data_IF_859118449712
#
_entry.id   IF_859118449712
#
_cell.length_a   1.000
_cell.length_b   1.000
_cell.length_c   1.000
_cell.angle_alpha   90.00
_cell.angle_beta   90.00
_cell.angle_gamma   90.00
#
_symmetry.space_group_name_H-M   'P 1'
#
loop_
_entity.id
_entity.type
_entity.pdbx_description
1 polymer ?
#
# COMPACT_ATOMS: atom_id res chain seq x y z
N UNK A 1 -1.20 7.79 64.67
CA UNK A 1 -2.49 8.20 64.75
C UNK A 1 -3.06 7.56 63.51
N UNK A 2 -4.46 5.80 63.72
CA UNK A 2 -4.64 5.26 62.38
C UNK A 2 -6.25 6.36 62.49
N UNK A 3 -6.81 5.90 60.57
CA UNK A 3 -8.40 5.78 60.82
C UNK A 3 -8.80 5.36 59.82
N UNK A 4 -8.85 3.83 59.79
CA UNK A 4 -8.93 3.08 58.50
C UNK A 4 -10.68 3.54 58.13
N UNK A 5 -11.57 3.91 57.14
CA UNK A 5 -12.80 4.00 56.69
C UNK A 5 -13.09 3.06 55.40
N UNK A 6 -13.30 1.37 55.76
CA UNK A 6 -14.45 0.61 54.40
C UNK A 6 -15.90 1.79 54.29
N UNK A 7 -16.29 1.11 52.92
CA UNK A 7 -17.51 1.58 53.07
C UNK A 7 -17.74 0.71 51.27
N UNK A 8 -18.50 -0.66 51.68
CA UNK A 8 -19.26 -1.47 50.91
C UNK A 8 -20.53 -0.84 49.86
N UNK A 9 -20.82 -0.83 48.60
CA UNK A 9 -22.15 -0.46 48.03
C UNK A 9 -21.91 -1.97 46.80
N UNK A 10 -23.17 -2.83 47.33
CA UNK A 10 -23.67 -3.67 46.54
C UNK A 10 -24.37 -2.87 45.49
N UNK A 11 -24.88 -2.78 44.40
CA UNK A 11 -25.74 -3.09 43.33
C UNK A 11 -26.64 -3.94 43.12
N UNK A 12 -27.73 -2.81 43.01
CA UNK A 12 -28.91 -4.23 42.61
C UNK A 12 -28.55 -5.21 41.18
N UNK A 13 -29.59 -5.73 41.35
CA UNK A 13 -29.53 -7.26 39.96
C UNK A 13 -30.47 -6.05 38.55
N UNK A 14 -30.40 -7.08 37.67
CA UNK A 14 -30.81 -6.75 36.36
C UNK A 14 -32.56 -7.66 36.15
N UNK A 15 -33.52 -7.41 35.79
CA UNK A 15 -34.24 -7.88 35.08
C UNK A 15 -34.04 -8.37 33.56
N UNK A 16 -33.90 -9.65 33.57
CA UNK A 16 -33.83 -10.36 32.40
C UNK A 16 -35.93 -9.87 31.28
N UNK A 17 -35.24 -9.93 30.13
CA UNK A 17 -35.76 -9.55 28.97
C UNK A 17 -35.44 -10.01 27.59
N UNK A 18 -36.32 -10.83 26.97
CA UNK A 18 -36.02 -11.06 25.95
C UNK A 18 -35.60 -10.99 24.45
N UNK A 19 -34.54 -11.56 23.86
CA UNK A 19 -33.78 -11.60 22.75
C UNK A 19 -34.81 -11.85 21.74
N UNK A 20 -34.90 -11.22 20.95
CA UNK A 20 -35.60 -11.32 19.33
C UNK A 20 -34.53 -10.67 18.14
N UNK A 21 -33.54 -12.06 17.64
CA UNK A 21 -32.72 -11.59 16.80
C UNK A 21 -32.62 -10.67 15.53
N UNK A 22 -31.91 -10.79 15.21
CA UNK A 22 -31.66 -9.85 14.15
C UNK A 22 -29.91 -10.40 13.62
N UNK A 23 -29.46 -11.44 13.79
CA UNK A 23 -28.09 -11.09 13.16
C UNK A 23 -27.82 -11.42 11.88
N UNK A 24 -27.72 -10.47 11.19
CA UNK A 24 -27.00 -10.13 9.94
C UNK A 24 -25.31 -9.92 10.52
N UNK A 25 -24.83 -11.24 9.58
CA UNK A 25 -23.17 -11.42 9.95
C UNK A 25 -22.31 -10.54 8.90
N UNK A 26 -21.56 -9.88 10.19
CA UNK A 26 -20.51 -8.86 9.88
C UNK A 26 -19.79 -9.74 9.35
N UNK A 27 -19.04 -10.39 8.56
CA UNK A 27 -18.00 -10.85 8.27
C UNK A 27 -16.95 -10.11 8.12
N UNK A 28 -16.17 -10.52 9.60
CA UNK A 28 -15.13 -10.08 10.16
C UNK A 28 -13.69 -9.82 8.61
N UNK A 29 -13.36 -8.88 8.41
CA UNK A 29 -12.44 -9.00 7.26
C UNK A 29 -11.08 -9.89 7.84
N UNK A 30 -10.31 -11.04 7.42
CA UNK A 30 -9.29 -11.75 8.32
C UNK A 30 -8.33 -10.49 8.85
N UNK A 31 -7.45 -10.69 9.67
CA UNK A 31 -6.34 -10.07 10.15
C UNK A 31 -5.52 -10.74 9.34
N UNK A 32 -4.13 -10.02 9.68
CA UNK A 32 -2.67 -10.96 9.23
C UNK A 32 -2.97 -12.06 10.34
N UNK A 33 -3.24 -12.81 11.06
CA UNK A 33 -3.06 -13.69 11.98
C UNK A 33 -4.38 -14.82 11.26
N UNK A 34 -5.12 -14.13 10.18
CA UNK A 34 -6.62 -14.80 9.55
C UNK A 34 -5.62 -15.56 8.57
N UNK A 35 -4.72 -14.80 7.77
CA UNK A 35 -4.33 -14.90 6.44
C UNK A 35 -3.21 -16.20 6.88
N UNK A 36 -2.73 -16.07 7.86
CA UNK A 36 -1.85 -17.13 8.39
C UNK A 36 -2.13 -18.55 8.36
N UNK A 37 -3.86 -18.76 8.35
CA UNK A 37 -3.96 -19.82 8.73
C UNK A 37 -5.00 -20.63 7.38
N UNK A 38 -4.44 -19.45 6.40
CA UNK A 38 -4.94 -20.25 4.89
C UNK A 38 -3.98 -20.30 4.13
N UNK A 39 -2.82 -19.96 4.36
CA UNK A 39 -1.50 -19.93 3.86
C UNK A 39 -0.51 -20.96 4.61
N UNK A 40 -1.26 -22.57 4.64
CA UNK A 40 0.27 -23.24 5.74
C UNK A 40 1.58 -23.08 4.99
N UNK A 41 2.15 -22.15 4.43
CA UNK A 41 3.55 -22.16 3.92
C UNK A 41 4.30 -21.53 4.49
N UNK A 42 5.59 -21.75 5.07
CA UNK A 42 6.49 -20.89 5.88
C UNK A 42 6.43 -19.29 5.01
N UNK A 43 6.04 -17.98 5.91
CA UNK A 43 5.89 -16.67 4.74
C UNK A 43 6.95 -16.78 4.17
N UNK A 44 6.76 -16.60 2.92
CA UNK A 44 8.51 -16.43 1.73
C UNK A 44 9.36 -15.21 2.43
N UNK A 45 10.39 -15.30 2.51
CA UNK A 45 11.63 -14.78 2.06
C UNK A 45 12.94 -14.70 0.93
N UNK A 46 12.77 -13.88 0.38
CA UNK A 46 13.95 -13.76 -0.05
C UNK A 46 15.23 -13.13 -0.38
N UNK A 47 16.51 -13.49 -0.18
CA UNK A 47 17.53 -12.70 -0.20
C UNK A 47 18.09 -12.46 -1.55
N UNK A 48 18.04 -11.11 -1.09
CA UNK A 48 18.70 -10.43 -2.86
C UNK A 48 19.59 -9.17 -2.18
N UNK A 49 20.62 -9.13 -2.47
CA UNK A 49 21.74 -8.74 -2.60
C UNK A 49 22.52 -7.88 -0.69
N UNK A 50 22.40 -9.24 0.16
CA UNK A 50 22.00 -9.47 1.24
C UNK A 50 21.21 -8.59 2.04
N UNK A 51 20.21 -8.53 1.62
CA UNK A 51 18.75 -7.91 1.88
C UNK A 51 17.45 -8.78 2.28
N UNK A 52 17.21 -9.38 3.16
CA UNK A 52 15.97 -10.05 3.23
C UNK A 52 14.89 -9.55 3.12
N UNK A 53 13.68 -9.87 2.06
CA UNK A 53 12.83 -9.26 1.55
C UNK A 53 11.32 -10.38 2.11
N UNK A 54 10.60 -9.89 2.95
CA UNK A 54 9.61 -10.83 2.83
C UNK A 54 8.51 -10.40 1.12
N UNK A 55 7.66 -11.32 1.21
CA UNK A 55 6.54 -10.97 0.39
C UNK A 55 5.78 -12.11 0.66
N UNK A 56 4.17 -11.76 -0.50
CA UNK A 56 3.51 -12.56 -0.34
C UNK A 56 3.14 -13.31 -1.49
N UNK A 57 2.50 -14.54 -1.78
CA UNK A 57 2.92 -15.07 -3.22
C UNK A 57 1.63 -16.24 -3.11
N UNK A 58 0.72 -15.80 -4.03
CA UNK A 58 -0.67 -16.67 -4.28
C UNK A 58 -1.36 -16.73 -5.65
N UNK A 59 -1.66 -17.80 -5.97
CA UNK A 59 -1.91 -18.51 -7.25
C UNK A 59 -0.83 -18.78 -8.05
N UNK A 60 -0.95 -19.08 -9.57
CA UNK A 60 -0.38 -19.44 -10.27
C UNK A 60 0.14 -19.65 -11.58
N UNK A 61 -0.91 -18.94 -12.35
CA UNK A 61 -1.12 -18.24 -13.71
C UNK A 61 -0.07 -17.34 -14.17
N UNK A 62 0.40 -17.56 -15.15
CA UNK A 62 1.11 -15.70 -15.71
C UNK A 62 0.39 -15.40 -16.90
N UNK A 63 0.72 -14.01 -17.00
CA UNK A 63 1.45 -13.23 -16.42
C UNK A 63 1.37 -12.80 -14.43
N UNK A 64 1.88 -13.05 -13.79
CA UNK A 64 2.18 -12.37 -12.32
C UNK A 64 1.82 -10.97 -12.41
N UNK A 65 0.98 -11.01 -11.83
CA UNK A 65 1.01 -9.27 -10.77
C UNK A 65 1.30 -8.99 -9.67
N UNK A 66 2.27 -8.17 -9.58
CA UNK A 66 3.37 -7.51 -8.67
C UNK A 66 2.56 -6.27 -8.07
N UNK A 67 2.28 -6.78 -6.85
CA UNK A 67 1.47 -5.49 -5.86
C UNK A 67 2.37 -4.86 -5.29
N UNK A 68 2.83 -3.05 -5.39
CA UNK A 68 3.59 -2.49 -4.84
C UNK A 68 3.02 -1.30 -3.88
N UNK A 69 3.22 -1.65 -2.57
CA UNK A 69 2.22 -1.10 -1.79
C UNK A 69 3.03 0.83 -1.45
N UNK A 70 2.13 1.31 -0.90
CA UNK A 70 2.04 2.50 -1.03
C UNK A 70 2.89 2.69 0.47
N UNK A 71 3.64 4.11 1.21
CA UNK A 71 4.26 4.75 2.29
C UNK A 71 2.84 4.88 2.93
N UNK A 72 2.88 4.66 4.57
CA UNK A 72 3.66 4.29 5.01
C UNK A 72 3.39 2.32 5.46
N UNK A 73 2.47 1.73 4.52
CA UNK A 73 2.32 0.69 5.17
C UNK A 73 2.96 -0.46 4.30
N UNK A 74 2.29 -1.86 4.38
CA UNK A 74 3.45 -2.67 3.70
C UNK A 74 2.23 -3.87 2.95
N UNK A 75 2.90 -5.07 2.39
CA UNK A 75 1.92 -5.99 1.61
C UNK A 75 0.64 -6.39 2.29
N UNK A 76 0.25 -6.04 3.52
CA UNK A 76 -1.13 -6.57 4.20
C UNK A 76 -1.92 -5.77 3.23
N UNK A 77 -1.35 -4.35 3.24
CA UNK A 77 -2.94 -3.32 2.42
C UNK A 77 -3.08 -4.24 1.05
N UNK A 78 -2.98 -4.92 0.54
CA UNK A 78 -2.78 -6.02 -0.58
C UNK A 78 -4.31 -7.21 -0.52
N UNK A 79 -4.76 -7.32 0.87
CA UNK A 79 -5.15 -8.50 1.12
C UNK A 79 -6.60 -8.33 0.48
N UNK A 80 -7.68 -7.56 0.21
CA UNK A 80 -8.20 -8.18 -0.93
C UNK A 80 -8.09 -8.03 -2.04
N UNK A 81 -6.90 -7.44 -2.58
CA UNK A 81 -6.40 -7.29 -3.93
C UNK A 81 -6.09 -9.35 -4.06
N UNK A 82 -4.90 -9.92 -3.47
CA UNK A 82 -4.48 -11.00 -3.16
C UNK A 82 -5.87 -12.22 -3.05
N UNK A 83 -6.53 -11.59 -2.10
CA UNK A 83 -7.77 -13.06 -2.32
C UNK A 83 -8.49 -12.79 -3.84
N UNK A 84 -8.37 -11.66 -4.37
CA UNK A 84 -9.55 -11.74 -5.58
C UNK A 84 -8.37 -12.06 -6.81
N UNK A 85 -7.73 -11.52 -7.24
CA UNK A 85 -6.51 -11.44 -7.98
C UNK A 85 -5.99 -13.10 -8.29
N UNK A 86 -5.52 -13.79 -7.37
CA UNK A 86 -4.78 -14.74 -6.88
C UNK A 86 -5.96 -16.30 -7.93
N UNK A 87 -6.92 -15.90 -8.14
CA UNK A 87 -7.83 -17.15 -8.44
C UNK A 87 -7.83 -16.67 -9.57
N UNK A 88 -7.17 -16.29 -10.73
CA UNK A 88 -7.28 -16.29 -11.89
C UNK A 88 -5.45 -16.22 -12.10
N UNK A 89 -4.76 -15.47 -11.55
CA UNK A 89 -3.00 -15.24 -11.77
C UNK A 89 -2.19 -15.47 -10.47
N UNK A 90 -1.47 -15.52 -10.69
CA UNK A 90 0.00 -15.49 -9.60
C UNK A 90 -0.01 -13.94 -9.21
N UNK A 91 0.26 -13.96 -7.98
CA UNK A 91 0.11 -12.14 -7.58
C UNK A 91 0.87 -12.69 -6.49
N UNK A 92 2.10 -11.72 -6.38
CA UNK A 92 3.37 -10.96 -5.63
C UNK A 92 3.38 -9.98 -5.26
N UNK A 93 3.19 -9.47 -3.69
CA UNK A 93 3.07 -8.52 -2.76
C UNK A 93 4.71 -8.45 -1.85
N UNK A 94 5.43 -7.95 -2.29
CA UNK A 94 6.59 -7.77 -2.05
C UNK A 94 6.59 -6.52 -0.28
N UNK A 95 7.06 -6.30 0.54
CA UNK A 95 7.18 -5.65 1.45
C UNK A 95 8.40 -4.84 1.04
N UNK A 96 8.69 -3.56 1.13
CA UNK A 96 9.57 -2.67 0.65
C UNK A 96 11.18 -2.96 1.46
N UNK A 97 11.93 -2.63 1.47
CA UNK A 97 13.31 -3.05 2.30
C UNK A 97 12.38 -1.54 3.45
N UNK A 98 12.39 -1.64 4.84
CA UNK A 98 12.04 -0.79 5.85
C UNK A 98 10.54 -1.20 6.24
N UNK A 99 9.79 -1.53 5.44
CA UNK A 99 8.41 -1.92 5.94
C UNK A 99 7.82 -3.66 6.24
N UNK A 100 6.70 -3.96 6.70
CA UNK A 100 6.24 -5.19 7.26
C UNK A 100 7.41 -6.05 7.66
N UNK A 101 7.62 -7.20 6.65
CA UNK A 101 8.77 -8.50 7.58
C UNK A 101 9.81 -8.37 6.69
N UNK A 102 10.17 -7.28 5.73
CA UNK A 102 11.15 -6.95 5.85
C UNK A 102 12.54 -6.47 6.77
N UNK A 103 13.92 -6.56 5.90
CA UNK A 103 15.02 -6.04 6.50
C UNK A 103 14.49 -4.39 6.58
N UNK A 104 15.09 -3.62 7.98
CA UNK A 104 14.91 -2.06 7.95
C UNK A 104 16.61 -1.73 8.66
N UNK A 105 17.78 -1.63 7.56
CA UNK A 105 18.79 -1.19 8.04
C UNK A 105 18.86 -0.11 8.14
N UNK A 106 19.42 0.77 8.69
CA UNK A 106 19.92 2.55 9.29
C UNK A 106 20.64 3.21 8.46
N UNK A 107 21.16 1.81 7.62
CA UNK A 107 21.98 2.45 6.34
C UNK A 107 21.30 3.23 5.26
N UNK A 108 21.23 4.12 4.40
CA UNK A 108 20.46 5.06 4.53
C UNK A 108 20.70 4.77 2.27
N UNK A 109 21.52 3.98 2.16
CA UNK A 109 21.70 4.13 0.69
C UNK A 109 21.41 3.35 0.05
N UNK A 110 20.49 2.48 0.37
CA UNK A 110 19.78 1.68 -0.58
C UNK A 110 18.59 2.38 -0.14
N UNK A 111 18.08 3.34 0.37
CA UNK A 111 16.51 3.66 0.17
C UNK A 111 16.46 5.09 -0.97
N UNK A 112 16.24 4.50 -1.86
CA UNK A 112 15.98 5.29 -2.85
C UNK A 112 14.96 4.66 -3.98
N UNK A 113 14.80 5.25 -5.15
CA UNK A 113 13.37 4.54 -5.59
C UNK A 113 14.44 3.76 -6.75
N UNK A 114 15.16 4.04 -7.07
CA UNK A 114 16.41 3.06 -7.76
C UNK A 114 16.54 1.55 -6.31
N UNK A 115 17.20 1.87 -5.65
CA UNK A 115 17.25 0.70 -4.73
C UNK A 115 16.27 -0.20 -4.63
N UNK A 116 14.89 0.18 -4.48
CA UNK A 116 13.63 -0.62 -4.53
C UNK A 116 13.54 -1.01 -5.65
N UNK A 117 13.50 -0.55 -6.90
CA UNK A 117 13.23 -1.20 -8.15
C UNK A 117 14.79 -2.11 -8.39
N UNK A 118 15.80 -2.06 -7.70
CA UNK A 118 16.84 -3.31 -7.96
C UNK A 118 16.57 -4.45 -6.88
N UNK A 119 15.35 -3.66 -5.95
CA UNK A 119 15.92 -5.52 -4.89
C UNK A 119 14.67 -5.74 -5.61
N UNK A 120 13.35 -5.14 -6.26
CA UNK A 120 12.73 -5.95 -6.74
C UNK A 120 12.82 -6.69 -8.17
N UNK A 121 13.72 -6.21 -8.92
CA UNK A 121 14.25 -7.28 -9.91
C UNK A 121 15.08 -8.22 -9.39
N UNK A 122 16.07 -8.30 -8.12
CA UNK A 122 16.10 -9.09 -7.60
C UNK A 122 15.74 -10.45 -7.25
N UNK A 123 14.22 -9.50 -6.73
CA UNK A 123 13.31 -10.36 -6.06
C UNK A 123 12.66 -11.47 -7.36
N UNK A 124 12.38 -10.81 -8.62
CA UNK A 124 11.49 -11.37 -9.53
C UNK A 124 12.47 -12.57 -10.55
N UNK A 125 13.97 -11.48 -9.81
CA UNK A 125 14.61 -13.03 -10.43
C UNK A 125 14.97 -14.28 -9.91
N UNK A 126 14.96 -13.88 -8.32
CA UNK A 126 14.76 -15.29 -7.17
C UNK A 126 13.19 -16.01 -7.52
N UNK A 127 11.96 -15.61 -7.69
CA UNK A 127 10.66 -16.04 -8.52
C UNK A 127 11.15 -17.03 -9.33
N UNK A 128 11.70 -16.37 -10.73
CA UNK A 128 12.35 -16.96 -12.38
C UNK A 128 11.54 -16.22 -12.85
N UNK A 129 10.82 -15.15 -12.65
CA UNK A 129 9.29 -14.20 -13.33
C UNK A 129 10.41 -13.43 -14.50
N UNK A 130 10.40 -13.79 -15.29
CA UNK A 130 10.96 -12.80 -16.47
C UNK A 130 10.04 -11.36 -16.38
N UNK A 131 8.91 -11.57 -16.81
CA UNK A 131 8.30 -10.09 -17.37
C UNK A 131 6.88 -10.42 -16.37
N UNK A 132 6.46 -9.16 -15.66
CA UNK A 132 5.14 -9.27 -15.04
C UNK A 132 4.44 -7.80 -15.41
N UNK A 133 3.17 -7.79 -14.95
CA UNK A 133 2.35 -6.64 -14.50
C UNK A 133 2.87 -6.21 -13.46
N UNK A 134 3.16 -4.49 -13.35
CA UNK A 134 3.62 -3.43 -12.11
C UNK A 134 2.25 -2.87 -11.86
N UNK A 135 1.58 -3.41 -10.49
CA UNK A 135 0.53 -2.47 -9.88
C UNK A 135 0.92 -1.81 -9.27
N UNK A 136 1.45 -0.57 -9.09
CA UNK A 136 1.95 0.29 -7.85
C UNK A 136 0.55 1.83 -7.07
N UNK A 137 0.80 1.38 -6.34
CA UNK A 137 -0.23 2.45 -5.52
C UNK A 137 0.89 3.70 -4.58
N UNK A 138 0.85 5.03 -5.44
CA UNK A 138 1.21 5.90 -4.47
C UNK A 138 2.81 6.01 -4.43
N UNK A 139 3.45 5.72 -3.62
CA UNK A 139 5.00 5.61 -3.36
C UNK A 139 5.47 3.79 -4.18
N UNK A 140 4.96 3.20 -4.31
CA UNK A 140 4.19 1.77 -5.18
C UNK A 140 4.62 2.50 -6.84
N UNK A 141 3.82 3.71 -7.25
CA UNK A 141 3.95 4.16 -8.61
C UNK A 141 5.61 4.45 -8.76
N UNK A 142 5.63 4.95 -7.73
CA UNK A 142 7.21 5.86 -7.78
C UNK A 142 8.22 4.90 -8.19
N UNK A 143 8.22 3.32 -6.93
CA UNK A 143 8.96 2.63 -7.65
C UNK A 143 8.78 1.94 -9.17
N UNK A 144 7.51 1.56 -9.30
CA UNK A 144 7.10 0.97 -10.99
C UNK A 144 7.57 2.53 -11.83
N UNK A 145 7.69 3.39 -11.85
CA UNK A 145 8.67 4.33 -12.79
C UNK A 145 9.76 4.03 -13.15
N UNK A 146 10.83 4.64 -11.55
CA UNK A 146 11.89 3.74 -11.85
C UNK A 146 12.54 2.65 -11.97
N UNK A 147 11.43 1.03 -11.57
CA UNK A 147 11.58 -0.02 -12.45
C UNK A 147 11.37 -0.18 -13.69
N UNK A 148 10.31 0.59 -14.34
CA UNK A 148 10.39 0.49 -15.71
C UNK A 148 11.63 1.71 -16.55
N UNK A 149 12.10 2.72 -15.95
CA UNK A 149 13.36 3.34 -16.86
C UNK A 149 14.89 2.44 -16.58
N UNK A 150 14.47 1.26 -15.62
CA UNK A 150 15.77 0.59 -15.76
C UNK A 150 15.79 -0.64 -16.05
N UNK A 151 14.23 -1.21 -15.68
CA UNK A 151 14.19 -2.99 -16.35
C UNK A 151 12.78 -2.79 -17.99
N UNK A 152 12.61 -1.98 -18.44
CA UNK A 152 11.58 -2.02 -19.42
C UNK A 152 11.17 -2.80 -20.06
N UNK A 153 12.15 -4.14 -20.03
CA UNK A 153 11.43 -5.22 -20.71
C UNK A 153 10.55 -6.61 -19.97
N UNK A 154 11.57 -5.87 -18.48
CA UNK A 154 10.53 -6.56 -17.36
C UNK A 154 9.08 -6.42 -17.06
N UNK A 155 8.71 -5.43 -17.77
CA UNK A 155 6.98 -5.15 -17.63
C UNK A 155 6.33 -5.45 -18.70
N UNK A 156 5.06 -6.11 -18.48
CA UNK A 156 3.96 -6.20 -19.60
C UNK A 156 2.88 -5.65 -19.67
N UNK A 157 2.52 -4.87 -18.75
CA UNK A 157 1.39 -4.40 -18.35
C UNK A 157 1.42 -3.34 -16.83
N UNK A 158 1.33 -1.84 -16.59
CA UNK A 158 1.24 -0.64 -15.74
C UNK A 158 -0.01 -0.59 -14.91
N UNK A 159 -0.23 -0.46 -13.59
CA UNK A 159 -1.23 -0.20 -13.26
C UNK A 159 -0.62 1.05 -12.30
N UNK A 160 -1.18 1.97 -12.75
CA UNK A 160 -0.38 3.33 -11.59
C UNK A 160 -2.33 3.90 -10.86
N UNK A 161 -1.90 3.45 -9.73
CA UNK A 161 -3.27 3.83 -8.86
C UNK A 161 -2.84 4.83 -7.77
N UNK A 162 -3.27 6.37 -7.39
CA UNK A 162 -2.74 6.83 -6.47
C UNK A 162 -1.89 7.77 -6.38
N UNK A 163 -0.90 7.81 -7.61
CA UNK A 163 0.53 7.89 -8.12
C UNK A 163 0.43 9.47 -8.59
N UNK A 164 1.48 9.72 -9.07
CA UNK A 164 2.11 10.93 -10.00
C UNK A 164 3.82 10.54 -10.34
N UNK A 165 3.76 11.27 -11.51
CA UNK A 165 4.89 11.71 -12.41
C UNK A 165 5.87 12.39 -12.36
N UNK A 166 5.30 13.62 -11.53
CA UNK A 166 5.63 14.34 -11.07
C UNK A 166 6.97 14.33 -9.91
N UNK A 167 8.00 14.75 -9.65
CA UNK A 167 8.68 15.47 -8.71
C UNK A 167 8.17 15.65 -7.46
N UNK A 168 8.85 15.81 -6.21
CA UNK A 168 8.38 16.75 -5.23
C UNK A 168 8.54 18.44 -5.09
N UNK A 169 7.55 18.89 -5.04
CA UNK A 169 8.26 20.51 -5.16
C UNK A 169 8.21 20.59 -4.29
N UNK A 170 9.15 21.64 -3.88
CA UNK A 170 9.98 22.49 -2.87
C UNK A 170 9.26 22.31 -1.29
N UNK A 171 8.02 22.32 -1.51
CA UNK A 171 7.52 22.45 -0.34
C UNK A 171 6.50 21.07 0.45
N UNK A 172 6.84 19.81 -0.65
CA UNK A 172 6.86 18.84 -0.23
C UNK A 172 8.26 18.45 -0.35
N UNK A 173 8.91 18.53 -0.44
CA UNK A 173 10.40 18.04 -0.13
C UNK A 173 10.78 18.88 1.34
N UNK A 174 10.03 20.01 1.62
CA UNK A 174 10.87 20.76 3.04
C UNK A 174 9.87 19.94 4.22
N UNK A 175 8.34 19.51 3.51
CA UNK A 175 7.48 18.81 4.63
C UNK A 175 7.97 17.42 4.96
N UNK A 176 8.62 16.65 3.96
CA UNK A 176 9.13 15.13 4.15
C UNK A 176 10.64 15.17 4.82
N UNK A 177 10.93 16.66 4.75
CA UNK A 177 12.18 16.85 5.81
C UNK A 177 11.74 16.68 7.12
N UNK A 178 10.43 17.63 7.25
CA UNK A 178 10.10 17.93 8.64
C UNK A 178 9.49 16.92 9.39
N UNK A 179 9.23 15.71 8.69
CA UNK A 179 8.32 14.56 9.11
C UNK A 179 9.50 13.67 9.63
N UNK A 180 10.50 14.09 8.82
CA UNK A 180 12.32 12.73 8.93
C UNK A 180 12.26 13.47 10.38
N UNK A 181 12.68 14.69 10.33
CA UNK A 181 13.30 15.22 12.08
C UNK A 181 11.85 15.01 13.00
N UNK A 182 10.92 15.09 12.73
CA UNK A 182 10.03 14.49 13.94
C UNK A 182 10.20 13.48 14.25
N UNK A 183 10.13 12.21 13.36
CA UNK A 183 10.70 10.80 13.64
C UNK A 183 11.74 10.69 13.72
N UNK A 184 12.67 11.22 14.09
CA UNK A 184 13.97 10.88 14.49
C UNK A 184 14.14 11.54 15.99
N UNK A 185 13.41 12.77 16.46
CA UNK A 185 13.35 13.34 17.42
C UNK A 185 12.06 12.75 18.60
N UNK A 186 10.74 12.24 18.03
CA UNK A 186 9.86 11.63 18.89
C UNK A 186 9.07 10.44 18.70
N UNK A 187 9.61 10.38 17.71
CA UNK A 187 8.94 8.50 16.55
C UNK A 187 7.97 8.47 15.77
N UNK A 188 7.94 7.57 15.20
CA UNK A 188 6.48 7.22 13.92
C UNK A 188 5.40 7.72 14.38
N UNK A 189 5.12 7.25 15.99
CA UNK A 189 3.17 7.73 16.59
C UNK A 189 3.10 9.21 16.45
N UNK A 190 4.08 10.22 16.42
CA UNK A 190 3.88 11.49 16.13
C UNK A 190 2.62 11.48 14.73
N UNK A 191 3.17 10.98 13.52
CA UNK A 191 3.19 11.24 12.42
C UNK A 191 1.65 10.50 11.91
N UNK A 192 1.26 9.29 12.78
CA UNK A 192 0.30 8.40 12.46
C UNK A 192 -1.14 9.17 11.92
N UNK A 193 -1.31 9.90 13.00
CA UNK A 193 -2.43 10.57 13.10
C UNK A 193 -2.59 11.69 11.31
N UNK A 194 -1.79 12.08 11.34
CA UNK A 194 -1.52 13.32 10.48
C UNK A 194 -1.61 12.40 9.02
N UNK A 195 -0.16 11.70 8.50
CA UNK A 195 -0.64 10.59 7.58
C UNK A 195 -2.20 9.59 7.32
N UNK A 196 -2.51 9.76 8.50
CA UNK A 196 -3.60 8.84 7.99
C UNK A 196 -5.13 9.29 7.89
N UNK A 197 -5.09 10.67 8.15
CA UNK A 197 -5.94 11.79 8.04
C UNK A 197 -6.12 11.93 6.00
N UNK A 198 -5.04 11.91 5.53
CA UNK A 198 -4.65 11.99 4.05
C UNK A 198 -5.19 10.62 3.38
N UNK A 199 -4.23 9.01 4.36
CA UNK A 199 -4.94 7.96 3.67
C UNK A 199 -6.03 7.71 3.41
N UNK A 200 -7.23 8.41 3.71
CA UNK A 200 -8.34 7.57 3.72
C UNK A 200 -9.29 9.23 3.74
N UNK A 201 -10.51 8.60 2.93
CA UNK A 201 -11.93 9.92 2.56
C UNK A 201 -12.40 10.40 3.91
N UNK A 202 -12.60 11.53 4.05
CA UNK A 202 -13.48 11.83 5.07
C UNK A 202 -14.82 10.84 5.39
N UNK A 203 -15.00 10.71 4.10
CA UNK A 203 -16.19 9.36 4.43
C UNK A 203 -16.24 8.25 5.33
N UNK A 204 -14.77 7.49 4.53
CA UNK A 204 -14.56 6.37 5.30
C UNK A 204 -14.06 6.49 6.79
N UNK A 205 -13.60 7.51 6.96
CA UNK A 205 -13.03 7.95 8.24
C UNK A 205 -14.22 8.17 8.87
N UNK A 206 -15.20 8.91 8.61
CA UNK A 206 -16.75 8.97 9.82
C UNK A 206 -17.35 7.48 9.62
N UNK A 207 -17.29 6.80 8.59
CA UNK A 207 -18.02 5.34 8.59
C UNK A 207 -17.51 4.55 8.88
N UNK A 208 -15.86 3.97 8.44
CA UNK A 208 -15.46 2.62 8.16
C UNK A 208 -14.50 2.59 9.55
N UNK A 209 -15.00 2.69 10.66
CA UNK A 209 -13.56 2.50 12.29
C UNK A 209 -12.71 1.39 11.96
N UNK A 210 -13.32 0.32 11.51
CA UNK A 210 -12.65 -1.03 11.26
C UNK A 210 -11.64 -0.64 10.08
N UNK A 211 -11.75 0.01 9.21
CA UNK A 211 -10.94 0.51 8.15
C UNK A 211 -9.64 1.21 8.85
N UNK A 212 -9.75 2.32 9.35
CA UNK A 212 -9.43 3.00 9.86
C UNK A 212 -8.44 2.55 10.69
N UNK A 213 -8.62 1.61 11.84
CA UNK A 213 -8.08 0.86 13.05
C UNK A 213 -6.98 -0.11 11.94
N UNK A 214 -7.46 -0.70 11.39
CA UNK A 214 -6.72 -1.43 9.88
C UNK A 214 -5.88 -1.26 9.42
N UNK A 215 -6.08 0.26 9.06
CA UNK A 215 -5.16 0.96 8.27
C UNK A 215 -4.01 1.75 9.30
N UNK A 216 -4.22 2.14 10.50
CA UNK A 216 -3.64 2.01 11.37
C UNK A 216 -2.09 1.28 12.11
N UNK A 217 -2.91 -0.20 12.01
CA UNK A 217 -2.47 -1.84 12.35
C UNK A 217 -1.01 -1.66 10.87
N UNK A 218 -1.40 -1.12 9.79
CA UNK A 218 -0.75 -1.44 8.85
C UNK A 218 0.75 -0.27 8.46
N UNK A 219 0.32 0.75 9.17
CA UNK A 219 1.33 1.84 8.99
C UNK A 219 2.22 1.42 10.69
N UNK A 220 2.66 0.37 11.53
CA UNK A 220 3.16 0.15 12.22
C UNK A 220 4.58 -0.30 11.69
N UNK A 221 4.98 -0.23 11.10
CA UNK A 221 6.79 -0.12 10.97
C UNK A 221 8.20 0.66 11.49
N UNK A 222 8.79 0.33 11.06
CA UNK A 222 10.42 0.61 11.81
C UNK A 222 10.43 2.03 11.54
N UNK A 223 11.24 3.19 12.00
CA UNK A 223 11.58 4.10 12.21
C UNK A 223 12.21 4.20 11.20
N UNK A 224 13.28 3.62 10.79
CA UNK A 224 14.24 3.60 9.72
C UNK A 224 13.70 3.31 8.07
N UNK A 225 12.08 2.45 8.08
CA UNK A 225 11.80 2.24 7.15
C UNK A 225 11.08 3.75 6.55
N UNK A 226 10.66 4.27 8.03
CA UNK A 226 9.79 5.56 7.69
C UNK A 226 11.00 6.69 7.26
N UNK A 227 11.59 6.94 7.52
CA UNK A 227 12.82 8.10 7.31
C UNK A 227 13.93 7.57 5.31
N UNK A 228 13.75 6.57 5.40
CA UNK A 228 14.29 5.96 4.18
C UNK A 228 13.18 6.21 3.27
N UNK A 229 12.18 5.61 3.49
CA UNK A 229 10.80 6.25 2.55
C UNK A 229 10.67 7.57 1.92
N UNK A 230 10.57 8.15 2.98
CA UNK A 230 10.89 10.03 3.04
C UNK A 230 12.14 10.18 2.25
N UNK A 231 13.28 9.85 2.70
CA UNK A 231 14.46 10.42 1.66
C UNK A 231 14.38 10.03 0.12
N UNK A 232 13.85 8.42 -0.02
CA UNK A 232 13.75 8.16 -1.26
C UNK A 232 12.99 8.88 -2.26
N UNK A 233 11.32 9.37 -1.41
CA UNK A 233 10.80 10.35 -2.14
C UNK A 233 10.83 11.72 -2.29
N UNK A 234 11.59 12.19 -1.30
CA UNK A 234 12.23 14.01 -1.44
C UNK A 234 12.93 13.61 -3.33
N UNK A 235 13.80 13.14 -3.45
CA UNK A 235 14.84 12.61 -3.98
C UNK A 235 14.49 11.90 -5.45
N UNK A 236 13.45 11.68 -5.41
CA UNK A 236 12.87 10.67 -6.72
C UNK A 236 12.83 11.56 -8.15
N UNK A 237 13.36 11.15 -9.41
CA UNK A 237 13.58 12.37 -10.39
C UNK A 237 11.69 12.25 -10.77
N UNK A 238 11.68 13.45 -11.71
CA UNK A 238 10.67 13.86 -12.55
C UNK A 238 10.95 12.81 -13.55
N UNK A 239 9.53 12.32 -13.54
CA UNK A 239 9.27 11.30 -14.64
C UNK A 239 7.89 11.67 -15.82
N UNK A 240 7.86 12.78 -15.71
CA UNK A 240 6.53 13.65 -16.38
C UNK A 240 7.15 13.23 -17.36
N UNK A 241 8.53 14.20 -18.25
CA UNK A 241 8.81 13.37 -19.54
C UNK A 241 9.29 12.29 -20.17
N UNK A 242 9.03 11.18 -19.28
CA UNK A 242 9.20 9.61 -19.68
C UNK A 242 7.71 9.01 -20.14
N UNK A 243 6.91 9.69 -19.54
CA UNK A 243 5.20 9.63 -19.76
C UNK A 243 4.98 8.75 -21.43
N UNK A 244 5.52 9.80 -21.92
CA UNK A 244 5.42 9.61 -24.22
C UNK A 244 6.13 8.22 -24.16
N UNK A 245 7.30 7.46 -24.01
CA UNK A 245 8.09 6.46 -23.60
C UNK A 245 7.22 5.34 -23.20
N UNK A 246 5.99 5.44 -22.52
CA UNK A 246 5.41 4.80 -22.32
C UNK A 246 4.51 3.80 -22.96
N UNK A 247 5.16 2.39 -23.54
CA UNK A 247 4.59 1.35 -24.60
C UNK A 247 3.93 0.24 -24.15
N UNK A 248 3.95 -0.22 -22.69
CA UNK A 248 3.07 -1.27 -21.93
C UNK A 248 1.53 -0.45 -22.16
N UNK A 249 0.76 -1.55 -22.29
CA UNK A 249 -0.59 -1.21 -21.79
C UNK A 249 -0.48 -0.72 -20.10
N UNK A 250 -1.14 0.31 -20.01
CA UNK A 250 -1.30 1.15 -18.74
C UNK A 250 -2.84 1.60 -18.41
N UNK A 251 -3.01 1.08 -16.75
CA UNK A 251 -4.59 1.34 -16.33
C UNK A 251 -4.01 2.79 -15.19
N UNK A 252 -4.60 4.03 -15.51
CA UNK A 252 -4.27 4.82 -14.28
C UNK A 252 -5.41 4.91 -13.52
N UNK A 253 -4.71 4.89 -12.21
CA UNK A 253 -6.49 4.67 -11.36
C UNK A 253 -6.41 5.95 -10.18
N UNK A 254 -7.46 6.36 -9.58
CA UNK A 254 -7.52 7.11 -8.76
C UNK A 254 -8.62 7.35 -7.81
N UNK A 255 -8.97 7.24 -7.21
CA UNK A 255 -10.34 7.41 -5.63
C UNK A 255 -10.71 9.36 -6.28
N UNK A 256 -11.47 9.02 -6.33
CA UNK A 256 -12.61 10.21 -6.13
C UNK A 256 -12.26 11.44 -5.22
N UNK A 257 -11.75 10.89 -4.41
CA UNK A 257 -11.87 11.46 -2.95
C UNK A 257 -10.45 11.74 -2.22
N UNK A 258 -10.05 11.40 -3.50
CA UNK A 258 -8.03 11.28 -2.79
C UNK A 258 -7.79 12.61 -2.81
N UNK A 259 -6.88 13.35 -2.16
CA UNK A 259 -6.29 14.61 -1.66
C UNK A 259 -5.20 14.79 -1.92
N UNK A 260 -4.29 13.56 -1.61
CA UNK A 260 -2.67 13.54 -1.75
C UNK A 260 -2.53 13.21 -3.52
N UNK A 261 -3.32 12.71 -3.83
CA UNK A 261 -3.20 12.44 -5.61
C UNK A 261 -4.24 12.76 -6.21
N UNK A 262 -5.23 14.15 -6.22
CA UNK A 262 -6.16 14.22 -7.01
C UNK A 262 -6.22 13.67 -8.21
N UNK A 263 -7.67 13.58 -8.92
CA UNK A 263 -7.96 13.33 -10.20
C UNK A 263 -7.39 13.73 -10.78
N UNK A 264 -7.03 15.29 -11.10
CA UNK A 264 -6.36 16.11 -12.43
C UNK A 264 -4.93 15.49 -12.30
N UNK A 265 -4.11 15.46 -11.16
CA UNK A 265 -2.88 14.21 -11.21
C UNK A 265 -3.11 13.05 -12.22
N UNK A 266 -3.97 12.36 -11.92
CA UNK A 266 -4.39 10.99 -12.49
C UNK A 266 -4.57 11.16 -14.31
N UNK A 267 -5.48 12.62 -14.28
CA UNK A 267 -5.44 12.86 -15.41
C UNK A 267 -4.63 13.33 -15.94
N UNK A 268 -3.75 14.05 -15.80
CA UNK A 268 -2.15 14.71 -16.14
C UNK A 268 -1.02 12.84 -16.80
N UNK A 269 -0.99 12.04 -16.26
CA UNK A 269 -0.69 10.83 -16.66
C UNK A 269 -1.36 10.10 -17.26
N UNK A 270 -2.84 10.43 -17.64
CA UNK A 270 -3.55 9.67 -18.59
C UNK A 270 -3.36 10.26 -19.92
N UNK A 271 -3.41 11.73 -19.69
CA UNK A 271 -2.78 12.70 -21.19
C UNK A 271 -1.14 12.07 -21.39
N UNK A 272 -0.28 12.21 -20.77
CA UNK A 272 0.55 11.87 -21.13
C UNK A 272 1.30 10.17 -21.48
N UNK A 273 0.57 9.48 -21.38
CA UNK A 273 0.96 8.32 -21.47
C UNK A 273 -0.22 7.46 -22.56
N UNK A 274 0.24 7.01 -24.19
CA UNK A 274 -0.15 6.64 -25.39
C UNK A 274 -1.07 5.79 -25.13
N UNK A 275 -2.55 5.45 -25.07
CA UNK A 275 -2.83 4.62 -25.28
C UNK A 275 -3.65 4.29 -23.06
N UNK A 276 -3.11 5.47 -22.68
CA UNK A 276 -3.50 4.68 -21.67
C UNK A 276 -5.18 4.96 -20.72
N UNK A 277 -5.65 3.88 -19.90
CA UNK A 277 -7.00 4.20 -19.65
C UNK A 277 -7.17 4.50 -18.43
N UNK A 278 -8.37 5.45 -18.02
CA UNK A 278 -8.98 6.11 -16.43
C UNK A 278 -9.55 5.19 -15.88
N UNK A 279 -9.58 4.64 -14.45
CA UNK A 279 -10.39 4.56 -13.68
C UNK A 279 -10.81 5.43 -12.38
N UNK A 280 -11.99 6.06 -12.15
CA UNK A 280 -11.71 7.13 -11.39
C UNK A 280 -12.92 6.31 -10.24
N UNK A 281 -12.61 5.77 -8.73
CA UNK A 281 -13.03 5.23 -7.84
C UNK A 281 -13.99 5.89 -6.87
N UNK A 282 -15.47 5.92 -7.21
CA UNK A 282 -16.03 6.90 -6.44
C UNK A 282 -16.31 6.91 -4.76
N UNK A 283 -16.12 7.93 -4.24
CA UNK A 283 -16.07 7.76 -2.83
C UNK A 283 -14.86 7.58 -2.05
N UNK A 284 -14.08 6.98 -2.91
CA UNK A 284 -12.61 6.65 -1.99
C UNK A 284 -11.15 7.49 -2.27
N UNK A 285 -10.78 7.47 -0.97
CA UNK A 285 -9.87 8.50 -0.99
C UNK A 285 -8.59 7.97 -1.66
N UNK A 286 -7.18 7.91 -1.18
CA UNK A 286 -5.74 7.51 -1.49
C UNK A 286 -5.92 5.79 -1.22
N UNK A 287 -6.35 5.16 -0.50
CA UNK A 287 -6.29 3.39 -1.01
C UNK A 287 -7.61 3.13 -1.36
N UNK A 288 -7.66 3.79 -2.11
CA UNK A 288 -9.04 2.93 -3.11
C UNK A 288 -8.70 1.80 -3.19
N UNK A 289 -7.78 0.88 -3.12
CA UNK A 289 -7.80 -0.65 -3.27
C UNK A 289 -8.11 -0.84 -1.86
N UNK A 290 -8.66 -0.29 -0.45
CA UNK A 290 -8.53 -0.62 0.75
C UNK A 290 -10.51 -0.16 0.80
N UNK A 291 -10.51 1.28 0.25
CA UNK A 291 -11.97 1.76 0.29
C UNK A 291 -13.22 1.13 -0.52
N UNK A 292 -12.38 0.81 -1.64
CA UNK A 292 -13.88 0.21 -2.94
C UNK A 292 -12.90 -0.88 -3.12
N UNK A 293 -13.15 -1.81 -2.55
CA UNK A 293 -11.72 -2.86 -3.03
C UNK A 293 -12.65 -4.21 -4.58
N UNK A 294 -13.80 -3.87 -4.58
CA UNK A 294 -14.98 -4.45 -5.32
C UNK A 294 -14.54 -3.73 -6.67
N UNK A 295 -14.33 -2.26 -6.37
CA UNK A 295 -14.49 -1.29 -7.87
C UNK A 295 -12.64 -1.52 -8.22
N UNK A 296 -11.77 -1.56 -7.28
CA UNK A 296 -10.31 -1.67 -7.33
C UNK A 296 -10.27 -2.79 -8.07
N UNK A 297 -10.34 -3.87 -7.99
CA UNK A 297 -10.49 -5.44 -7.93
C UNK A 297 -11.14 -5.63 -9.67
N UNK A 298 -12.32 -5.00 -10.02
CA UNK A 298 -12.83 -5.08 -11.21
C UNK A 298 -12.30 -4.31 -12.34
N UNK A 299 -11.73 -3.06 -11.98
CA UNK A 299 -11.45 -1.95 -12.87
C UNK A 299 -9.65 -3.05 -13.32
N UNK A 300 -9.12 -3.43 -12.33
CA UNK A 300 -8.01 -4.25 -12.75
C UNK A 300 -8.20 -5.38 -13.55
N UNK A 301 -9.10 -6.73 -12.76
CA UNK A 301 -9.65 -7.65 -13.67
C UNK A 301 -10.17 -7.12 -15.37
N UNK A 302 -10.94 -6.69 -15.69
CA UNK A 302 -11.46 -6.11 -16.87
C UNK A 302 -10.16 -5.74 -17.75
N UNK A 303 -9.41 -4.74 -16.91
CA UNK A 303 -8.53 -4.46 -17.79
C UNK A 303 -7.26 -5.62 -18.03
N UNK A 304 -6.39 -6.37 -17.30
CA UNK A 304 -6.18 -7.48 -17.50
C UNK A 304 -6.44 -8.60 -18.29
N UNK A 305 -7.61 -8.45 -18.59
CA UNK A 305 -8.76 -9.54 -19.20
C UNK A 305 -8.17 -9.29 -20.92
N UNK A 306 -7.77 -7.92 -21.31
CA UNK A 306 -7.73 -7.39 -22.69
C UNK A 306 -6.02 -7.50 -22.93
N UNK A 307 -5.12 -7.80 -22.10
CA UNK A 307 -3.72 -8.29 -22.04
C UNK A 307 -3.26 -9.52 -22.77
#
# INVERSE_FOLDING_TARGET
>A
MRLAVRASTRWPGRPAGESTGVERGLQAIPSSFALRRRYREPVPFAEVDGVRLHYCDAGASEPAVVLLHAFPLHAGMWAPQLEHLSTGRRVIAPDFLGFGGSDAPDSMYRYTMLGYADLLAGLLDHLGLVRVVLCGLSMGGYVAFAFLRQYPERVSALVLAATRAAADTTAAFERRTDQQDQIAGIGTAALLEVLLAGLLSDHTRATRLDLVEQTRRLMANPAAGYIGALEAMKHRPDATGELAGITVPTLVMVGEDDTLSPPDVARSMLDGIPGAELAVLPRAGHLSNLEAPEEFNAAVTDFLSRQ
#
